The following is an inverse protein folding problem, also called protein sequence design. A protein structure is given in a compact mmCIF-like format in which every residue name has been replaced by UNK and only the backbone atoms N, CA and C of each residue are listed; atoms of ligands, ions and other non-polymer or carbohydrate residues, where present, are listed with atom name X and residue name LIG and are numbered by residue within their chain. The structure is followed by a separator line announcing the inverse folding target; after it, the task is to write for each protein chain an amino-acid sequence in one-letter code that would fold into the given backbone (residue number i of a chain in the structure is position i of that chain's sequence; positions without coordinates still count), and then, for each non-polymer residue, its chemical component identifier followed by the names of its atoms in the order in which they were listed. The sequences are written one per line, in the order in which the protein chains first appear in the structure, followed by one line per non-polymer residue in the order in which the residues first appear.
data_IF_490853956929
#
_entry.id   IF_490853956929
#
_cell.length_a   1.000
_cell.length_b   1.000
_cell.length_c   1.000
_cell.angle_alpha   90.00
_cell.angle_beta   90.00
_cell.angle_gamma   90.00
#
_symmetry.space_group_name_H-M   'P 1'
#
loop_
_entity.id
_entity.type
_entity.pdbx_description
1 polymer ?
#
# COMPACT_ATOMS: atom_id res chain seq x y z
N UNK A 1 -18.82 79.12 8.62
CA UNK A 1 -17.55 79.55 8.96
C UNK A 1 -16.55 78.52 10.24
N UNK A 2 -16.07 77.73 9.73
CA UNK A 2 -14.07 77.37 9.65
C UNK A 2 -14.31 77.92 11.08
N UNK A 3 -13.44 76.63 11.57
CA UNK A 3 -11.87 76.64 12.11
C UNK A 3 -11.61 76.07 12.79
N UNK A 4 -10.39 75.17 11.39
CA UNK A 4 -9.59 74.01 11.33
C UNK A 4 -8.55 74.44 12.88
N UNK A 5 -8.29 73.22 13.09
CA UNK A 5 -7.00 72.90 13.76
C UNK A 5 -7.11 73.01 14.89
N UNK A 6 -6.00 71.72 15.40
CA UNK A 6 -4.93 71.52 16.67
C UNK A 6 -5.97 71.40 18.25
N UNK A 7 -6.03 70.18 18.66
CA UNK A 7 -4.98 69.65 19.45
C UNK A 7 -4.74 68.53 19.72
N UNK A 8 -3.84 67.78 19.09
CA UNK A 8 -2.81 66.83 19.47
C UNK A 8 -3.23 65.85 21.34
N UNK A 9 -2.89 64.96 21.41
CA UNK A 9 -2.73 64.33 22.82
C UNK A 9 -3.86 63.62 23.43
N UNK A 10 -3.80 62.71 23.79
CA UNK A 10 -4.50 61.97 24.95
C UNK A 10 -5.64 61.16 24.62
N UNK A 11 -6.13 60.60 24.05
CA UNK A 11 -6.97 59.39 25.11
C UNK A 11 -6.14 57.69 24.64
N UNK A 12 -5.50 57.18 25.46
CA UNK A 12 -5.47 56.18 25.46
C UNK A 12 -6.47 54.81 25.56
N UNK A 13 -6.99 54.25 24.73
CA UNK A 13 -7.87 53.18 25.20
C UNK A 13 -7.84 51.64 24.56
N UNK A 14 -6.70 51.00 24.79
CA UNK A 14 -7.20 49.56 25.25
C UNK A 14 -7.81 48.48 23.92
N UNK A 15 -6.35 47.87 23.49
CA UNK A 15 -7.44 47.18 22.32
C UNK A 15 -6.15 45.50 23.11
N UNK A 16 -6.15 45.42 24.04
CA UNK A 16 -5.55 44.38 24.69
C UNK A 16 -6.71 42.99 23.94
N UNK A 17 -5.94 41.95 23.54
CA UNK A 17 -6.92 40.52 23.80
C UNK A 17 -8.08 40.43 22.66
N UNK A 18 -7.57 40.60 21.38
CA UNK A 18 -7.80 39.34 20.44
C UNK A 18 -6.70 38.75 19.76
N UNK A 19 -6.56 37.47 20.73
CA UNK A 19 -5.43 36.69 20.47
C UNK A 19 -6.56 35.51 20.12
N UNK A 20 -6.52 35.21 18.54
CA UNK A 20 -7.24 34.38 17.95
C UNK A 20 -6.22 33.11 18.66
N UNK A 21 -7.04 31.93 19.09
CA UNK A 21 -7.26 30.54 19.86
C UNK A 21 -7.10 30.12 18.38
N UNK A 22 -6.10 30.35 17.40
CA UNK A 22 -5.71 29.35 16.56
C UNK A 22 -5.30 28.37 17.09
N UNK A 23 -5.71 27.14 17.45
CA UNK A 23 -5.21 25.74 18.14
C UNK A 23 -5.08 25.04 16.75
N UNK A 24 -3.58 24.76 16.41
CA UNK A 24 -3.38 24.03 15.10
C UNK A 24 -4.56 22.62 15.23
N UNK A 25 -5.36 22.73 14.14
CA UNK A 25 -5.66 21.43 13.94
C UNK A 25 -4.74 20.04 14.06
N UNK A 26 -4.88 18.97 14.71
CA UNK A 26 -4.13 18.05 14.74
C UNK A 26 -3.57 18.12 13.22
N UNK A 27 -2.21 17.96 13.07
CA UNK A 27 -1.58 17.90 11.74
C UNK A 27 -2.37 16.27 11.17
N UNK A 28 -2.32 16.15 9.96
CA UNK A 28 -3.30 15.09 9.38
C UNK A 28 -2.14 13.64 9.16
N UNK A 29 -2.72 12.64 10.10
CA UNK A 29 -1.53 11.57 9.88
C UNK A 29 -0.98 11.54 8.60
N UNK A 30 0.83 10.81 8.99
CA UNK A 30 1.29 11.26 7.53
C UNK A 30 0.64 10.04 6.66
N UNK A 31 0.51 10.33 5.36
CA UNK A 31 0.36 9.79 3.96
C UNK A 31 0.45 8.43 4.20
N UNK A 32 0.62 7.34 4.08
CA UNK A 32 0.50 5.76 3.52
C UNK A 32 1.67 5.55 2.56
N UNK A 33 2.53 4.87 2.35
CA UNK A 33 2.85 4.58 1.05
C UNK A 33 2.16 4.03 -0.23
N UNK A 34 2.03 3.97 -1.35
CA UNK A 34 1.30 3.04 -2.17
C UNK A 34 0.45 1.30 -1.74
N UNK A 35 2.54 0.34 -1.24
CA UNK A 35 2.32 -0.24 -0.86
C UNK A 35 1.68 -0.65 0.72
N UNK A 36 1.72 0.35 1.56
CA UNK A 36 0.83 0.26 3.16
C UNK A 36 -0.33 0.17 2.15
N UNK A 37 -0.82 0.98 1.74
CA UNK A 37 -2.47 1.03 1.11
C UNK A 37 -2.45 -0.09 0.74
N UNK A 38 -2.07 -1.00 -0.31
CA UNK A 38 -2.29 -1.87 -1.17
C UNK A 38 -2.46 -2.79 -0.01
N UNK A 39 -1.46 -3.42 0.90
CA UNK A 39 -1.00 -4.12 1.77
C UNK A 39 -2.30 -3.93 2.58
N UNK A 40 -2.89 -3.17 3.17
CA UNK A 40 -4.21 -2.67 4.13
C UNK A 40 -5.90 -2.97 3.22
N UNK A 41 -5.66 -2.97 2.08
CA UNK A 41 -6.97 -3.05 1.59
C UNK A 41 -6.84 -4.36 0.35
N UNK A 42 -5.52 -4.94 0.56
CA UNK A 42 -5.77 -6.31 -0.75
C UNK A 42 -7.27 -6.89 -0.57
N UNK A 43 -7.71 -7.26 -1.43
CA UNK A 43 -8.85 -8.28 -1.37
C UNK A 43 -8.33 -9.57 -0.78
N UNK A 44 -9.54 -10.59 -0.29
CA UNK A 44 -9.22 -11.74 0.09
C UNK A 44 -8.85 -12.40 -0.98
N UNK A 45 -8.30 -13.57 -0.64
CA UNK A 45 -7.71 -14.16 -1.65
C UNK A 45 -6.46 -13.38 -2.48
N UNK A 46 -5.50 -12.35 -2.32
CA UNK A 46 -4.58 -11.84 -2.63
C UNK A 46 -3.39 -11.64 -1.67
N UNK A 47 -4.16 -11.51 -0.54
CA UNK A 47 -3.56 -11.55 0.84
C UNK A 47 -3.54 -12.71 1.85
N UNK A 48 -2.34 -13.19 2.59
CA UNK A 48 -1.72 -14.27 3.29
C UNK A 48 -1.65 -13.36 4.23
N UNK A 49 -1.97 -13.60 6.03
CA UNK A 49 -1.35 -13.70 6.77
C UNK A 49 -1.71 -14.51 7.86
N UNK A 50 -0.58 -15.28 8.25
CA UNK A 50 -0.55 -16.11 8.70
C UNK A 50 0.54 -16.97 9.43
N UNK A 51 0.20 -18.15 9.33
CA UNK A 51 1.52 -18.72 9.82
C UNK A 51 2.21 -19.94 8.86
N UNK A 52 3.28 -19.97 8.36
CA UNK A 52 3.99 -20.97 7.41
C UNK A 52 5.07 -21.42 7.85
N UNK A 53 5.31 -22.66 7.46
CA UNK A 53 6.96 -23.49 8.89
C UNK A 53 6.64 -23.14 10.17
N UNK A 54 5.25 -22.80 10.75
CA UNK A 54 5.69 -22.03 12.10
C UNK A 54 5.89 -20.86 12.37
N UNK A 55 6.48 -19.80 11.60
CA UNK A 55 6.78 -18.94 11.61
C UNK A 55 5.43 -17.59 10.98
N UNK A 56 5.51 -16.79 11.95
CA UNK A 56 4.14 -15.97 11.19
C UNK A 56 4.79 -15.03 9.91
N UNK A 57 4.20 -15.03 8.89
CA UNK A 57 4.11 -14.87 7.83
C UNK A 57 2.85 -14.33 6.75
N UNK A 58 3.35 -12.75 6.23
CA UNK A 58 2.58 -11.95 5.39
C UNK A 58 2.84 -12.21 4.14
N UNK A 59 2.50 -12.39 3.11
CA UNK A 59 2.74 -12.62 1.57
C UNK A 59 1.36 -12.01 1.15
N UNK A 60 1.25 -11.24 -0.20
CA UNK A 60 0.30 -10.99 -1.17
C UNK A 60 0.77 -11.27 -2.51
N UNK A 61 -0.50 -11.14 -3.44
CA UNK A 61 -0.02 -11.01 -4.56
C UNK A 61 -0.46 -9.37 -5.25
N UNK A 62 0.52 -8.84 -6.51
CA UNK A 62 0.18 -7.50 -7.05
C UNK A 62 0.94 -7.63 -8.34
N UNK A 63 0.15 -7.32 -9.36
CA UNK A 63 0.82 -7.90 -10.76
C UNK A 63 0.98 -8.91 -11.63
N UNK A 64 0.67 -10.36 -10.67
CA UNK A 64 0.99 -11.33 -11.00
C UNK A 64 2.20 -12.02 -10.48
N UNK A 65 2.69 -10.92 -9.12
CA UNK A 65 4.14 -11.17 -8.71
C UNK A 65 3.48 -11.24 -7.11
N UNK A 66 4.40 -12.68 -6.71
CA UNK A 66 3.58 -12.67 -5.17
C UNK A 66 5.05 -11.82 -3.85
N UNK A 67 4.85 -11.18 -3.33
CA UNK A 67 5.44 -10.64 -2.52
C UNK A 67 5.16 -10.91 -1.29
N UNK A 68 6.75 -11.17 -0.25
CA UNK A 68 6.71 -11.05 1.22
C UNK A 68 6.38 -9.78 1.58
N UNK A 69 5.96 -9.83 2.53
CA UNK A 69 5.29 -7.96 3.44
C UNK A 69 6.25 -8.04 4.59
N UNK A 70 7.36 -6.89 5.17
CA UNK A 70 7.72 -7.26 6.59
C UNK A 70 7.54 -5.45 6.41
N UNK A 71 6.52 -5.14 7.88
CA UNK A 71 6.45 -4.21 8.36
C UNK A 71 7.64 -3.58 9.13
N UNK A 72 7.56 -2.21 8.70
CA UNK A 72 8.43 -1.39 9.40
C UNK A 72 7.80 -0.14 10.33
N UNK A 73 8.56 0.28 10.99
CA UNK A 73 8.59 1.44 11.85
C UNK A 73 7.34 2.51 11.21
N UNK A 74 6.12 2.94 11.79
CA UNK A 74 5.20 3.82 11.37
C UNK A 74 4.44 3.61 10.19
N UNK A 75 4.08 2.22 10.26
CA UNK A 75 2.76 1.89 9.40
C UNK A 75 3.28 1.70 8.03
N UNK A 76 4.89 1.76 7.61
CA UNK A 76 5.52 1.39 6.25
C UNK A 76 5.71 0.07 5.98
N UNK A 77 5.56 -0.12 5.17
CA UNK A 77 5.59 -2.18 4.35
C UNK A 77 6.71 -1.62 3.94
N UNK A 78 7.74 -2.73 3.48
CA UNK A 78 8.79 -3.10 2.69
C UNK A 78 8.24 -4.50 1.91
N UNK A 79 8.23 -4.71 0.35
CA UNK A 79 8.15 -5.66 -0.43
C UNK A 79 8.93 -6.75 -1.09
N UNK A 80 8.89 -7.85 -0.71
CA UNK A 80 10.04 -8.29 -0.88
C UNK A 80 10.22 -9.52 -2.21
N UNK A 81 9.99 -9.55 -3.37
CA UNK A 81 9.65 -10.32 -4.55
C UNK A 81 10.08 -11.27 -4.03
N UNK A 82 9.25 -12.70 -4.37
CA UNK A 82 9.55 -13.71 -3.60
C UNK A 82 8.79 -14.40 -4.95
N UNK A 83 8.55 -14.27 -5.36
CA UNK A 83 7.93 -15.54 -6.75
C UNK A 83 7.40 -14.73 -7.68
N UNK A 84 8.10 -15.06 -9.29
CA UNK A 84 7.26 -14.28 -10.91
C UNK A 84 7.02 -15.43 -11.79
N UNK A 85 6.48 -15.19 -12.46
CA UNK A 85 6.61 -16.69 -13.61
C UNK A 85 7.36 -16.06 -14.56
N UNK A 86 7.76 -16.90 -15.17
CA UNK A 86 8.80 -16.95 -16.17
C UNK A 86 8.59 -16.03 -17.12
N UNK A 87 9.47 -15.16 -17.64
CA UNK A 87 9.48 -13.79 -18.55
C UNK A 87 9.03 -13.92 -19.95
N UNK A 88 8.28 -13.27 -19.85
CA UNK A 88 7.95 -13.27 -21.41
C UNK A 88 8.37 -12.34 -22.74
N UNK A 89 8.62 -12.58 -24.05
CA UNK A 89 9.74 -11.80 -24.66
C UNK A 89 8.53 -10.36 -25.15
N UNK A 90 7.50 -10.50 -24.87
CA UNK A 90 6.57 -9.39 -25.38
C UNK A 90 6.03 -8.68 -24.17
N UNK A 91 5.13 -7.08 -24.44
CA UNK A 91 4.51 -6.78 -23.31
C UNK A 91 2.58 -7.86 -22.69
N UNK A 92 2.75 -8.15 -21.39
CA UNK A 92 1.86 -8.68 -20.85
C UNK A 92 1.59 -8.01 -19.78
N UNK A 93 0.01 -8.36 -20.10
CA UNK A 93 -0.63 -7.15 -18.41
C UNK A 93 -0.88 -9.08 -17.49
N UNK A 94 -1.23 -8.64 -16.37
CA UNK A 94 -1.81 -9.47 -15.34
C UNK A 94 -3.35 -10.03 -15.76
N UNK A 95 -3.93 -10.98 -15.58
CA UNK A 95 -5.36 -11.25 -15.98
C UNK A 95 -5.82 -11.85 -15.26
N UNK A 96 -4.82 -12.97 -14.07
CA UNK A 96 -5.41 -13.67 -13.22
C UNK A 96 -3.81 -14.05 -11.85
N UNK A 97 -5.00 -13.80 -10.99
CA UNK A 97 -4.04 -13.78 -9.57
C UNK A 97 -4.64 -13.89 -8.65
N UNK A 98 -4.09 -15.18 -7.48
CA UNK A 98 -4.87 -15.35 -6.43
C UNK A 98 -3.86 -16.09 -5.80
N UNK A 99 -3.85 -16.31 -4.15
CA UNK A 99 -3.68 -17.02 -3.16
C UNK A 99 -4.54 -17.70 -2.29
N UNK A 100 -3.83 -18.86 -1.99
CA UNK A 100 -4.99 -20.11 -1.36
C UNK A 100 -3.82 -20.72 -0.70
N UNK A 101 -4.39 -20.45 0.64
CA UNK A 101 -4.22 -21.62 1.71
C UNK A 101 -4.33 -22.87 2.73
N UNK A 102 -3.88 -23.74 2.32
CA UNK A 102 -4.65 -25.38 2.24
C UNK A 102 -4.62 -25.94 3.84
N UNK A 103 -3.71 -24.72 5.02
CA UNK A 103 -3.26 -25.48 6.06
C UNK A 103 -1.69 -25.89 6.50
N UNK A 104 -1.20 -26.08 5.61
CA UNK A 104 0.22 -26.96 4.99
C UNK A 104 1.07 -25.62 4.64
N UNK A 105 0.29 -25.63 3.15
CA UNK A 105 1.20 -25.31 2.07
C UNK A 105 0.31 -23.73 1.55
N UNK A 106 1.17 -22.46 1.22
CA UNK A 106 0.47 -21.33 0.46
C UNK A 106 0.68 -22.13 -0.97
N UNK A 107 -0.60 -21.75 -1.83
CA UNK A 107 -0.59 -21.93 -3.12
C UNK A 107 -1.07 -20.39 -3.63
N UNK A 108 -0.12 -20.02 -4.86
CA UNK A 108 -0.25 -18.98 -5.46
C UNK A 108 -0.98 -19.02 -7.26
N UNK A 109 -2.00 -19.09 -7.90
CA UNK A 109 -2.05 -18.93 -9.42
C UNK A 109 -1.76 -17.61 -9.96
N UNK A 110 -0.66 -17.59 -10.98
CA UNK A 110 -0.71 -16.27 -11.82
C UNK A 110 -0.67 -16.48 -13.38
N UNK A 111 -1.77 -15.77 -13.91
CA UNK A 111 -1.30 -15.62 -15.18
C UNK A 111 -1.40 -14.22 -15.81
N UNK A 112 -0.55 -14.24 -16.71
CA UNK A 112 -0.32 -13.21 -16.92
C UNK A 112 -0.44 -13.11 -18.64
N UNK A 113 -1.29 -12.36 -19.22
CA UNK A 113 -2.03 -12.34 -21.08
C UNK A 113 -1.05 -11.68 -21.93
N UNK A 114 -0.63 -12.02 -23.05
CA UNK A 114 0.07 -11.64 -23.86
C UNK A 114 -1.36 -10.15 -24.46
N UNK A 115 -0.34 -8.82 -24.82
CA UNK A 115 -1.39 -8.13 -25.30
C UNK A 115 -2.02 -8.69 -26.80
N UNK A 116 -3.29 -8.48 -26.94
CA UNK A 116 -3.99 -8.90 -28.31
C UNK A 116 -3.81 -10.53 -28.34
N UNK A 117 -4.03 -11.35 -27.46
CA UNK A 117 -4.33 -12.51 -27.23
C UNK A 117 -5.62 -12.90 -27.12
N UNK A 118 -6.56 -13.81 -27.66
CA UNK A 118 -7.47 -14.26 -27.45
C UNK A 118 -7.88 -14.85 -26.35
N UNK A 119 -7.18 -15.41 -25.37
CA UNK A 119 -7.21 -16.28 -24.44
C UNK A 119 -6.16 -15.71 -23.18
N UNK A 120 -6.60 -16.62 -22.33
CA UNK A 120 -5.11 -16.49 -21.19
C UNK A 120 -4.71 -18.01 -21.13
N UNK A 121 -2.99 -18.02 -21.12
CA UNK A 121 -2.12 -17.79 -20.74
C UNK A 121 -1.08 -17.58 -21.34
N UNK A 122 -0.19 -16.40 -21.31
CA UNK A 122 1.26 -16.26 -22.17
C UNK A 122 2.29 -17.10 -21.28
N UNK A 123 2.12 -16.24 -19.92
CA UNK A 123 2.90 -16.90 -18.87
C UNK A 123 2.18 -16.85 -17.86
N UNK A 124 2.99 -18.03 -16.44
CA UNK A 124 1.76 -18.32 -15.22
C UNK A 124 1.67 -19.42 -14.55
N UNK A 125 0.66 -20.00 -14.32
CA UNK A 125 0.92 -21.72 -13.34
C UNK A 125 0.64 -21.25 -11.75
N UNK A 126 0.19 -22.22 -11.72
CA UNK A 126 -0.03 -22.64 -9.81
C UNK A 126 1.28 -22.97 -9.38
N UNK A 127 1.64 -22.56 -8.42
CA UNK A 127 3.00 -22.67 -7.66
C UNK A 127 2.66 -22.88 -6.37
N UNK A 128 3.31 -23.79 -5.31
CA UNK A 128 3.05 -24.09 -4.49
C UNK A 128 4.32 -24.22 -3.59
N UNK A 129 4.20 -23.37 -2.19
CA UNK A 129 5.40 -23.01 -1.02
C UNK A 129 4.68 -23.76 0.61
N UNK A 130 6.02 -24.29 1.08
CA UNK A 130 5.82 -24.64 2.36
C UNK A 130 6.29 -23.75 3.34
N UNK A 131 7.44 -23.19 3.07
CA UNK A 131 8.22 -22.22 3.47
C UNK A 131 8.03 -20.64 3.51
N UNK A 132 7.45 -20.33 1.94
CA UNK A 132 7.42 -18.95 1.71
C UNK A 132 8.58 -18.60 1.01
N UNK A 133 9.47 -19.49 0.50
CA UNK A 133 11.17 -18.65 0.13
C UNK A 133 10.93 -20.09 -1.18
N UNK A 134 10.71 -21.28 -1.10
CA UNK A 134 11.17 -22.20 -2.16
C UNK A 134 9.31 -22.61 -2.87
N UNK A 135 9.30 -21.68 -3.92
CA UNK A 135 8.15 -22.06 -4.79
C UNK A 135 7.98 -23.00 -5.89
N UNK A 136 7.37 -24.09 -6.08
CA UNK A 136 7.48 -25.40 -6.96
C UNK A 136 6.22 -24.90 -7.88
N UNK A 137 6.31 -25.42 -9.11
CA UNK A 137 5.31 -24.85 -9.95
C UNK A 137 4.33 -26.51 -10.07
N UNK A 138 3.55 -26.53 -9.85
CA UNK A 138 2.33 -27.58 -9.92
C UNK A 138 1.68 -27.71 -10.91
#
# INVERSE_FOLDING_TARGET
MSHTDRILCALLAVCALSGCDVSPAPAAPPALSPEAVFTRDAPAGQVFQGRLAGAPAHFLVHDCEVFQVEYLAGREVRWTSVLKPDPYPFWTSCERQSLSFDGTALTATLGRRAFGAGGCCATGGTYRTVDGRSWKKV
#
